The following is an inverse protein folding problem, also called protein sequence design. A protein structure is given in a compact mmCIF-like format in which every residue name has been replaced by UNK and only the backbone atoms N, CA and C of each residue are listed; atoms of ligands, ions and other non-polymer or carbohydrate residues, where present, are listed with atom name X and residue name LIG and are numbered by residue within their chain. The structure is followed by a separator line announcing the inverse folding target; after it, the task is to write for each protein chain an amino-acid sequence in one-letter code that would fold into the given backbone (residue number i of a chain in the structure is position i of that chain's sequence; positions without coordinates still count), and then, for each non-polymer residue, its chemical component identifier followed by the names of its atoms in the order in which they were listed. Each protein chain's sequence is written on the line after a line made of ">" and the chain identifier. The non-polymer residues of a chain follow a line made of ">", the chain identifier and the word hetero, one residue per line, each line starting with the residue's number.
data_IF_227517848669
#
_entry.id   IF_227517848669
#
_cell.length_a   1.000
_cell.length_b   1.000
_cell.length_c   1.000
_cell.angle_alpha   90.00
_cell.angle_beta   90.00
_cell.angle_gamma   90.00
#
_symmetry.space_group_name_H-M   'P 1'
#
loop_
_entity.id
_entity.type
_entity.pdbx_description
1 polymer ?
#
# COMPACT_ATOMS: atom_id res chain seq x y z
N UNK A 1 -33.22 2.22 -4.21
CA UNK A 1 -32.03 1.71 -5.71
C UNK A 1 -33.30 2.58 -6.54
N UNK A 2 -32.17 3.28 -7.64
CA UNK A 2 -32.49 2.85 -8.89
C UNK A 2 -31.38 2.40 -9.92
N UNK A 3 -32.17 2.18 -11.05
CA UNK A 3 -31.02 1.25 -11.78
C UNK A 3 -31.47 1.73 -13.63
N UNK A 4 -30.15 2.56 -13.99
CA UNK A 4 -30.12 3.33 -14.98
C UNK A 4 -29.67 2.59 -15.68
N UNK A 5 -31.05 2.06 -16.86
CA UNK A 5 -30.74 1.57 -18.83
C UNK A 5 -30.57 2.37 -19.57
N UNK A 6 -30.71 3.42 -19.64
CA UNK A 6 -30.18 4.34 -20.41
C UNK A 6 -29.43 5.80 -20.15
N UNK A 7 -29.53 6.66 -21.04
CA UNK A 7 -28.37 7.92 -20.69
C UNK A 7 -30.39 8.88 -20.33
N UNK A 8 -31.37 8.28 -21.00
CA UNK A 8 -32.26 9.37 -20.33
C UNK A 8 -32.69 9.15 -18.71
N UNK A 9 -32.70 7.75 -18.39
CA UNK A 9 -32.55 7.82 -17.12
C UNK A 9 -31.52 8.67 -16.27
N UNK A 10 -30.57 8.65 -16.97
CA UNK A 10 -28.99 9.26 -16.17
C UNK A 10 -30.01 10.83 -16.28
N UNK A 11 -30.25 11.08 -17.22
CA UNK A 11 -30.16 12.71 -17.43
C UNK A 11 -31.84 13.24 -16.48
N UNK A 12 -32.83 11.73 -15.95
CA UNK A 12 -33.83 12.09 -15.13
C UNK A 12 -33.30 12.45 -13.96
N UNK A 13 -32.35 12.09 -13.16
CA UNK A 13 -31.51 11.66 -11.86
C UNK A 13 -31.03 13.42 -11.58
N UNK A 14 -30.79 14.51 -12.93
CA UNK A 14 -30.22 15.67 -12.90
C UNK A 14 -31.08 16.28 -12.32
N UNK A 15 -32.30 16.17 -12.06
CA UNK A 15 -33.50 17.16 -11.57
C UNK A 15 -33.11 17.39 -10.74
N UNK A 16 -32.26 16.55 -9.73
CA UNK A 16 -32.64 16.96 -8.47
C UNK A 16 -30.22 17.23 -8.18
N UNK A 17 -29.92 18.02 -7.32
CA UNK A 17 -28.18 18.05 -6.28
C UNK A 17 -28.36 16.43 -6.04
N UNK A 18 -28.81 16.21 -4.87
CA UNK A 18 -28.80 15.11 -4.19
C UNK A 18 -29.79 14.17 -4.56
N UNK A 19 -29.57 12.85 -4.96
CA UNK A 19 -30.38 11.52 -5.08
C UNK A 19 -30.49 10.86 -3.71
N UNK A 20 -31.43 10.94 -3.13
CA UNK A 20 -31.52 10.35 -1.56
C UNK A 20 -31.72 8.32 -2.10
N UNK A 21 -30.57 7.41 -2.05
CA UNK A 21 -30.43 6.38 -2.16
C UNK A 21 -29.16 5.54 -3.07
N UNK A 22 -29.40 4.81 -3.86
CA UNK A 22 -28.16 4.30 -4.24
C UNK A 22 -28.49 4.30 -5.79
N UNK A 23 -27.69 4.08 -6.81
CA UNK A 23 -27.14 4.18 -8.26
C UNK A 23 -27.11 2.86 -8.62
N UNK A 24 -27.62 2.04 -9.68
CA UNK A 24 -27.20 1.03 -10.09
C UNK A 24 -26.93 1.06 -11.46
N UNK A 25 -26.25 0.29 -12.47
CA UNK A 25 -25.90 0.26 -13.86
C UNK A 25 -26.80 -0.57 -14.32
N UNK A 26 -27.95 -0.96 -15.52
CA UNK A 26 -28.15 -2.31 -15.72
C UNK A 26 -27.22 -2.72 -16.64
N UNK A 27 -27.45 -4.23 -16.83
CA UNK A 27 -25.88 -4.91 -17.14
C UNK A 27 -25.89 -4.82 -18.95
N UNK A 28 -27.31 -3.85 -19.62
CA UNK A 28 -27.50 -3.90 -20.98
C UNK A 28 -26.85 -2.27 -21.28
N UNK A 29 -26.52 -1.25 -20.39
CA UNK A 29 -25.95 -0.40 -20.76
C UNK A 29 -25.02 -0.07 -21.91
N UNK A 30 -24.63 0.45 -22.54
CA UNK A 30 -23.71 0.76 -23.50
C UNK A 30 -22.87 1.80 -23.52
N UNK A 31 -22.31 1.87 -24.22
CA UNK A 31 -21.50 3.59 -24.44
C UNK A 31 -21.32 4.13 -23.43
N UNK A 32 -21.64 5.80 -23.06
CA UNK A 32 -21.12 6.18 -22.20
C UNK A 32 -22.15 6.78 -20.93
N UNK A 33 -22.13 6.54 -19.94
CA UNK A 33 -22.87 7.14 -18.36
C UNK A 33 -22.23 8.20 -18.29
N UNK A 34 -22.78 9.16 -18.61
CA UNK A 34 -22.65 10.09 -17.93
C UNK A 34 -23.65 11.54 -17.26
N UNK A 35 -23.08 11.42 -15.57
CA UNK A 35 -24.21 11.76 -14.18
C UNK A 35 -23.77 13.74 -14.00
N UNK A 36 -24.32 14.36 -15.00
CA UNK A 36 -24.34 15.49 -14.79
C UNK A 36 -25.22 16.04 -14.45
N UNK A 37 -25.52 17.25 -13.80
CA UNK A 37 -26.62 17.65 -12.97
C UNK A 37 -26.37 17.52 -11.65
N UNK A 38 -26.55 16.06 -11.13
CA UNK A 38 -26.11 15.39 -9.99
C UNK A 38 -24.82 15.72 -8.89
N UNK A 39 -24.99 16.46 -8.09
CA UNK A 39 -24.10 16.28 -6.79
C UNK A 39 -23.33 15.29 -5.96
N UNK A 40 -24.66 15.05 -5.40
CA UNK A 40 -24.52 14.14 -4.41
C UNK A 40 -25.02 12.86 -4.07
N UNK A 41 -25.10 11.42 -4.31
CA UNK A 41 -25.59 10.54 -3.92
C UNK A 41 -25.10 10.12 -2.87
N UNK A 42 -26.22 10.18 -1.65
CA UNK A 42 -26.46 9.34 -1.04
C UNK A 42 -26.14 7.84 -0.48
N UNK A 43 -26.63 6.68 -1.18
CA UNK A 43 -26.10 5.58 -1.19
C UNK A 43 -24.87 5.19 -2.08
N UNK A 44 -24.64 4.36 -2.44
CA UNK A 44 -23.77 3.68 -3.37
C UNK A 44 -23.76 3.93 -5.05
N UNK A 45 -22.74 4.38 -5.67
CA UNK A 45 -22.38 4.11 -6.90
C UNK A 45 -22.45 2.99 -7.39
N UNK A 46 -23.15 1.87 -8.41
CA UNK A 46 -22.36 0.41 -9.25
C UNK A 46 -22.39 0.40 -9.83
N UNK A 47 -21.60 -0.33 -11.09
CA UNK A 47 -21.81 -0.91 -12.56
C UNK A 47 -21.26 -2.14 -11.95
N UNK A 48 -21.81 -3.64 -12.45
CA UNK A 48 -21.62 -4.46 -12.34
C UNK A 48 -22.21 -5.40 -13.77
N UNK A 49 -20.36 -5.55 -13.96
CA UNK A 49 -21.37 -6.89 -15.72
C UNK A 49 -22.16 -6.20 -16.85
N UNK A 50 -21.41 -5.06 -16.77
CA UNK A 50 -21.66 -3.53 -18.03
C UNK A 50 -20.75 -4.00 -19.00
N UNK A 51 -20.69 -5.12 -19.56
CA UNK A 51 -19.48 -4.88 -20.40
C UNK A 51 -18.85 -4.37 -21.99
N UNK A 52 -20.48 -3.63 -22.11
CA UNK A 52 -20.47 -2.75 -23.11
C UNK A 52 -20.11 -1.11 -22.62
N UNK A 53 -19.97 -0.36 -21.49
CA UNK A 53 -19.84 0.62 -20.96
C UNK A 53 -18.41 1.23 -21.57
N UNK A 54 -18.22 1.93 -21.82
CA UNK A 54 -17.01 2.49 -22.42
C UNK A 54 -16.28 3.89 -21.30
N UNK A 55 -17.47 4.48 -20.97
CA UNK A 55 -16.84 5.91 -20.01
C UNK A 55 -17.68 5.91 -18.84
N UNK A 56 -17.44 6.31 -18.00
CA UNK A 56 -18.39 6.74 -16.80
C UNK A 56 -17.49 7.93 -16.26
N UNK A 57 -18.94 8.72 -16.33
CA UNK A 57 -18.02 10.31 -15.99
C UNK A 57 -19.44 11.36 -15.20
N UNK A 58 -18.88 12.69 -14.25
CA UNK A 58 -19.44 13.27 -14.06
C UNK A 58 -18.92 14.54 -14.11
N UNK A 59 -19.06 15.84 -14.39
CA UNK A 59 -18.61 17.07 -14.20
C UNK A 59 -19.05 17.87 -12.86
N UNK A 60 -20.28 17.30 -12.36
CA UNK A 60 -20.52 17.93 -11.08
C UNK A 60 -20.74 17.14 -9.88
N UNK A 61 -20.48 15.98 -10.21
CA UNK A 61 -20.80 14.73 -8.52
C UNK A 61 -19.94 15.07 -7.78
N UNK A 62 -20.16 15.60 -6.45
CA UNK A 62 -18.88 15.78 -5.63
C UNK A 62 -18.86 14.48 -4.33
N UNK A 63 -19.79 13.81 -4.61
CA UNK A 63 -20.22 13.16 -3.14
C UNK A 63 -20.68 11.29 -3.36
N UNK A 64 -20.46 10.31 -2.87
CA UNK A 64 -21.11 9.20 -3.20
C UNK A 64 -20.65 8.96 -1.76
N UNK A 65 -21.91 9.17 -0.95
CA UNK A 65 -21.55 8.53 0.66
C UNK A 65 -21.16 7.17 0.76
N UNK A 66 -21.85 6.23 -0.07
CA UNK A 66 -22.06 4.88 -0.15
C UNK A 66 -20.23 4.05 -0.75
N UNK A 67 -20.73 2.99 -1.15
CA UNK A 67 -19.55 2.33 -2.00
C UNK A 67 -19.73 2.82 -3.62
N UNK A 68 -18.53 3.16 -4.28
CA UNK A 68 -18.50 3.25 -5.44
C UNK A 68 -18.01 2.27 -6.09
N UNK A 69 -18.82 1.21 -6.70
CA UNK A 69 -18.08 0.21 -7.40
C UNK A 69 -18.17 -0.21 -8.92
N UNK A 70 -17.43 -0.68 -9.18
CA UNK A 70 -16.84 -0.77 -10.88
C UNK A 70 -16.59 -2.44 -10.48
N UNK A 71 -17.23 -3.29 -11.28
CA UNK A 71 -17.09 -4.59 -11.63
C UNK A 71 -17.11 -5.45 -12.90
N UNK A 72 -16.27 -5.97 -13.57
CA UNK A 72 -16.54 -7.13 -14.65
C UNK A 72 -16.87 -5.86 -15.73
N UNK A 73 -16.58 -5.23 -16.03
CA UNK A 73 -16.77 -3.66 -17.08
C UNK A 73 -15.35 -3.86 -18.28
N UNK A 74 -15.68 -4.95 -19.30
CA UNK A 74 -14.19 -5.50 -20.01
C UNK A 74 -14.57 -4.46 -21.03
N UNK A 75 -15.14 -2.85 -21.78
CA UNK A 75 -14.82 -2.23 -22.10
C UNK A 75 -14.93 -0.75 -21.17
N UNK A 76 -14.94 -0.79 -20.71
CA UNK A 76 -14.74 0.67 -19.63
C UNK A 76 -13.11 0.96 -19.82
N UNK A 77 -13.03 2.01 -20.32
CA UNK A 77 -11.58 2.62 -20.78
C UNK A 77 -11.04 3.66 -19.64
N UNK A 78 -12.32 5.00 -19.64
CA UNK A 78 -12.19 6.48 -18.80
C UNK A 78 -13.26 6.44 -17.67
N UNK A 79 -12.51 6.62 -16.88
CA UNK A 79 -13.62 7.22 -15.24
C UNK A 79 -13.41 9.09 -15.19
N UNK A 80 -14.21 9.53 -15.50
CA UNK A 80 -13.48 11.39 -15.11
C UNK A 80 -14.82 11.68 -14.37
N UNK A 81 -13.86 12.04 -13.15
CA UNK A 81 -15.01 12.66 -12.45
C UNK A 81 -14.32 13.93 -11.72
N UNK A 82 -14.61 15.21 -12.12
CA UNK A 82 -13.58 16.55 -11.98
C UNK A 82 -13.97 17.12 -10.74
N UNK A 83 -14.87 16.74 -9.72
CA UNK A 83 -15.36 17.23 -8.66
C UNK A 83 -15.65 16.28 -7.44
N UNK A 84 -15.29 14.95 -8.18
CA UNK A 84 -16.16 14.08 -6.40
C UNK A 84 -14.38 14.13 -5.97
N UNK A 85 -15.31 14.47 -4.60
CA UNK A 85 -14.15 14.39 -3.11
C UNK A 85 -14.18 13.70 -2.22
N UNK A 86 -15.31 13.20 -2.00
CA UNK A 86 -16.08 12.08 -0.85
C UNK A 86 -16.79 10.71 -1.43
N UNK A 87 -15.99 9.89 -1.06
CA UNK A 87 -16.57 8.78 -1.33
C UNK A 87 -16.50 7.81 -0.08
N UNK A 88 -17.53 7.01 0.05
CA UNK A 88 -17.27 6.27 1.16
C UNK A 88 -15.90 5.03 0.85
N UNK A 89 -16.32 3.98 -0.03
CA UNK A 89 -15.41 2.95 -0.40
C UNK A 89 -15.36 2.89 -1.86
N UNK A 90 -13.84 3.24 -2.66
CA UNK A 90 -13.70 2.69 -3.60
C UNK A 90 -13.28 1.20 -3.84
N UNK A 91 -13.72 0.76 -4.77
CA UNK A 91 -13.83 -0.86 -5.79
C UNK A 91 -13.85 -0.65 -6.59
N UNK A 92 -12.83 -0.98 -7.83
CA UNK A 92 -12.40 -1.17 -8.81
C UNK A 92 -11.63 -3.02 -9.34
N UNK A 93 -12.64 -3.75 -10.21
CA UNK A 93 -11.83 -5.20 -9.85
C UNK A 93 -12.65 -5.55 -11.00
N UNK A 94 -11.71 -6.05 -11.98
CA UNK A 94 -11.92 -7.09 -13.44
C UNK A 94 -12.37 -5.80 -14.46
N UNK A 95 -11.56 -4.68 -15.08
CA UNK A 95 -11.65 -3.46 -15.58
C UNK A 95 -10.04 -3.30 -16.30
N UNK A 96 -10.40 -4.57 -17.49
CA UNK A 96 -9.14 -4.98 -17.87
C UNK A 96 -8.59 -3.90 -19.41
N UNK A 97 -9.60 -2.85 -19.50
CA UNK A 97 -9.37 -1.20 -20.36
C UNK A 97 -9.38 -0.17 -19.33
N UNK A 98 -9.52 -0.33 -18.62
CA UNK A 98 -9.35 1.49 -18.13
C UNK A 98 -8.03 1.18 -17.75
N UNK A 99 -7.46 2.50 -18.25
CA UNK A 99 -6.27 3.16 -18.78
C UNK A 99 -6.00 4.13 -17.65
N UNK A 100 -7.01 4.90 -17.08
CA UNK A 100 -6.64 6.25 -16.45
C UNK A 100 -8.07 6.58 -15.10
N UNK A 101 -7.75 7.29 -14.16
CA UNK A 101 -8.93 7.47 -13.17
C UNK A 101 -8.89 9.07 -13.05
N UNK A 102 -10.04 9.85 -13.40
CA UNK A 102 -9.69 11.09 -13.58
C UNK A 102 -10.34 11.41 -12.14
N UNK A 103 -10.03 11.87 -11.13
CA UNK A 103 -10.10 12.34 -9.83
C UNK A 103 -9.63 12.98 -9.01
N UNK A 104 -9.59 14.39 -10.27
CA UNK A 104 -8.84 15.77 -9.83
C UNK A 104 -8.62 16.61 -8.38
N UNK A 105 -10.25 16.49 -7.88
CA UNK A 105 -10.12 17.34 -6.65
C UNK A 105 -9.53 16.64 -5.64
N UNK A 106 -9.02 15.35 -6.03
CA UNK A 106 -8.49 14.71 -4.20
C UNK A 106 -9.62 14.29 -3.51
N UNK A 107 -9.72 13.10 -3.18
CA UNK A 107 -10.52 12.70 -2.49
C UNK A 107 -10.62 11.65 -1.05
N UNK A 108 -11.76 12.53 -0.47
CA UNK A 108 -11.65 11.59 1.44
C UNK A 108 -12.64 10.12 1.01
N UNK A 109 -11.75 8.88 1.41
CA UNK A 109 -12.50 8.04 1.35
C UNK A 109 -12.10 6.68 2.29
N UNK A 110 -12.53 5.89 2.84
CA UNK A 110 -12.29 4.87 3.96
C UNK A 110 -11.10 4.12 3.15
N UNK A 111 -11.59 3.33 2.01
CA UNK A 111 -10.75 2.49 1.75
C UNK A 111 -10.91 2.60 0.21
N UNK A 112 -9.45 1.87 -0.51
CA UNK A 112 -9.82 1.84 -2.00
C UNK A 112 -9.02 0.35 -2.46
N UNK A 113 -9.97 -0.39 -3.32
CA UNK A 113 -9.46 -1.39 -3.82
C UNK A 113 -9.42 -1.33 -5.52
N UNK A 114 -8.51 -1.61 -5.59
CA UNK A 114 -7.59 -1.05 -7.16
C UNK A 114 -7.24 -2.78 -7.75
N UNK A 115 -7.97 -3.79 -8.22
CA UNK A 115 -7.73 -5.38 -8.46
C UNK A 115 -7.79 -5.81 -9.94
N UNK A 116 -6.57 -6.35 -10.36
CA UNK A 116 -7.04 -6.69 -12.03
C UNK A 116 -7.79 -5.85 -12.83
N UNK A 117 -6.89 -4.69 -13.30
CA UNK A 117 -7.41 -3.79 -13.92
C UNK A 117 -6.32 -3.36 -14.99
N UNK A 118 -6.38 -2.53 -16.32
CA UNK A 118 -5.57 -1.76 -16.93
C UNK A 118 -4.86 -0.74 -16.87
N UNK A 119 -5.46 0.02 -15.62
CA UNK A 119 -3.96 1.00 -15.60
C UNK A 119 -2.83 1.20 -15.17
N UNK A 120 -2.07 1.85 -15.80
CA UNK A 120 -0.87 2.00 -16.14
C UNK A 120 -0.09 3.12 -14.85
N UNK A 121 -0.68 4.22 -14.74
CA UNK A 121 -0.65 4.74 -13.70
C UNK A 121 -1.25 5.19 -12.38
N UNK A 122 -1.31 4.68 -10.84
CA UNK A 122 -2.25 5.24 -10.47
C UNK A 122 -1.82 6.17 -9.52
N UNK A 123 -2.51 8.07 -9.72
CA UNK A 123 -2.40 8.92 -8.85
C UNK A 123 -3.21 9.37 -8.40
N UNK A 124 -3.68 9.07 -6.77
CA UNK A 124 -4.64 9.40 -6.07
C UNK A 124 -4.30 10.57 -4.59
N UNK A 125 -4.64 11.91 -4.77
CA UNK A 125 -4.54 12.44 -3.51
C UNK A 125 -5.78 12.40 -2.80
N UNK A 126 -5.37 10.99 -1.69
CA UNK A 126 -6.51 10.61 -0.97
C UNK A 126 -5.71 11.01 0.50
N UNK A 127 -6.32 12.04 1.48
CA UNK A 127 -5.72 12.57 2.29
C UNK A 127 -5.48 11.38 4.07
N UNK A 128 -6.36 10.42 4.01
CA UNK A 128 -6.25 9.14 4.96
C UNK A 128 -7.18 8.14 4.76
N UNK A 129 -6.67 6.88 4.43
CA UNK A 129 -7.95 5.54 4.41
C UNK A 129 -7.71 4.79 5.33
N UNK A 130 -8.71 3.74 5.68
CA UNK A 130 -8.11 2.67 6.62
C UNK A 130 -7.45 1.83 5.42
N UNK A 131 -7.72 1.61 4.45
CA UNK A 131 -7.03 0.35 3.86
C UNK A 131 -6.84 0.76 2.60
N UNK A 132 -5.80 0.40 1.94
CA UNK A 132 -5.57 0.60 0.51
C UNK A 132 -4.98 -0.73 -0.16
N UNK A 133 -5.82 -1.81 -0.56
CA UNK A 133 -5.32 -2.46 -1.46
C UNK A 133 -5.10 -2.25 -2.70
N UNK A 134 -3.82 -2.59 -3.62
CA UNK A 134 -3.93 -2.64 -5.28
C UNK A 134 -3.09 -4.06 -5.08
N UNK A 135 -2.99 -4.68 -6.47
CA UNK A 135 -3.39 -6.33 -6.66
C UNK A 135 -3.96 -6.20 -8.35
N UNK A 136 -3.43 -7.62 -8.74
CA UNK A 136 -3.10 -8.26 -9.80
C UNK A 136 -3.29 -6.89 -11.19
N UNK A 137 -2.79 -5.81 -10.89
CA UNK A 137 -2.57 -4.81 -12.32
C UNK A 137 -1.03 -5.22 -12.81
N UNK A 138 -1.33 -5.77 -13.69
CA UNK A 138 -0.19 -6.13 -14.42
C UNK A 138 0.57 -5.32 -15.43
N UNK A 139 -0.41 -4.01 -15.87
CA UNK A 139 0.18 -3.23 -16.59
C UNK A 139 0.61 -1.70 -15.77
N UNK A 140 0.21 -2.00 -14.37
CA UNK A 140 0.34 -0.61 -13.41
C UNK A 140 2.06 -0.49 -12.85
N UNK A 141 2.69 0.73 -13.82
CA UNK A 141 3.93 0.67 -13.87
C UNK A 141 4.43 1.89 -12.27
N UNK A 142 3.14 2.45 -11.70
CA UNK A 142 3.55 3.58 -10.94
C UNK A 142 2.52 3.64 -10.01
N UNK A 143 2.78 3.59 -8.26
CA UNK A 143 1.95 4.36 -7.97
C UNK A 143 2.38 5.08 -6.55
N UNK A 144 1.12 6.66 -7.02
CA UNK A 144 1.97 7.15 -5.87
C UNK A 144 0.44 8.08 -5.51
N UNK A 145 0.56 8.16 -4.15
CA UNK A 145 -0.93 8.18 -3.42
C UNK A 145 -0.28 9.40 -1.95
N UNK A 146 -1.13 10.58 -2.44
CA UNK A 146 -0.68 11.95 -1.47
C UNK A 146 -1.08 11.66 -0.02
N UNK A 147 -1.71 9.94 0.26
CA UNK A 147 -1.58 10.08 2.12
C UNK A 147 -0.96 10.55 2.92
N UNK A 148 -1.22 11.08 4.02
CA UNK A 148 -0.70 10.91 5.43
C UNK A 148 -0.54 9.99 6.23
N UNK A 149 -2.00 9.06 6.50
CA UNK A 149 -2.17 8.45 7.38
C UNK A 149 -3.06 6.58 7.09
N UNK A 150 -2.79 5.67 7.29
CA UNK A 150 -3.30 4.25 7.31
C UNK A 150 -3.85 3.89 8.15
N UNK A 151 -4.75 3.62 8.71
CA UNK A 151 -5.80 3.37 9.70
C UNK A 151 -5.47 1.88 9.90
N UNK A 152 -5.45 1.05 8.87
CA UNK A 152 -5.73 -0.54 9.14
C UNK A 152 -4.40 -0.94 7.94
N UNK A 153 -4.61 -1.01 6.96
CA UNK A 153 -3.36 -1.61 6.10
C UNK A 153 -3.12 -0.89 4.52
N UNK A 154 -1.98 -1.08 4.26
CA UNK A 154 -1.46 -0.54 3.03
C UNK A 154 -1.00 -1.71 2.16
N UNK A 155 -1.43 -2.64 1.31
CA UNK A 155 -1.00 -3.65 0.40
C UNK A 155 -0.94 -3.36 -0.92
N UNK A 156 0.31 -3.86 -1.39
CA UNK A 156 1.26 -3.40 -2.83
C UNK A 156 1.29 -4.91 -3.14
N UNK A 157 1.06 -5.98 -4.00
CA UNK A 157 1.17 -6.95 -4.48
C UNK A 157 0.87 -7.48 -5.65
N UNK A 158 1.61 -8.48 -6.23
CA UNK A 158 1.12 -9.11 -7.44
C UNK A 158 1.14 -7.97 -9.40
N UNK A 159 1.60 -7.09 -8.72
CA UNK A 159 1.25 -5.80 -9.43
C UNK A 159 2.25 -5.94 -10.68
N UNK A 160 2.24 -5.40 -11.90
CA UNK A 160 3.48 -5.26 -12.67
C UNK A 160 4.68 -5.34 -12.35
N UNK A 161 5.72 -6.60 -11.78
CA UNK A 161 7.20 -6.24 -11.30
C UNK A 161 8.16 -5.25 -11.55
N UNK A 162 7.69 -4.26 -12.04
CA UNK A 162 8.42 -3.34 -12.41
C UNK A 162 7.86 -2.01 -11.33
N UNK A 163 6.55 -2.00 -11.01
CA UNK A 163 5.77 -1.17 -9.92
C UNK A 163 6.73 -0.58 -9.53
N UNK A 164 6.77 0.50 -9.71
CA UNK A 164 7.21 1.82 -8.25
C UNK A 164 5.95 2.68 -7.79
N UNK A 165 6.53 2.61 -6.29
CA UNK A 165 5.72 3.45 -5.63
C UNK A 165 6.17 4.57 -4.53
N UNK A 166 5.38 5.37 -4.55
CA UNK A 166 5.67 6.89 -3.69
C UNK A 166 4.57 6.65 -2.87
N UNK A 167 4.42 7.51 -1.53
CA UNK A 167 4.09 7.75 -0.82
C UNK A 167 4.23 8.99 0.45
N UNK A 168 4.10 10.24 -0.83
CA UNK A 168 5.57 11.56 -0.61
C UNK A 168 4.80 12.43 1.03
N UNK A 169 4.08 11.99 1.64
CA UNK A 169 3.13 12.57 2.41
C UNK A 169 2.85 11.59 3.62
N UNK A 170 3.25 10.41 3.52
CA UNK A 170 2.43 9.20 4.55
C UNK A 170 4.21 9.15 6.03
N UNK A 171 3.48 9.68 7.06
CA UNK A 171 3.86 9.98 8.06
C UNK A 171 3.21 8.52 9.19
N UNK A 172 2.12 8.17 8.93
CA UNK A 172 1.68 6.94 10.07
C UNK A 172 0.80 5.63 9.25
N UNK A 173 1.55 4.34 9.79
CA UNK A 173 0.37 3.64 9.31
C UNK A 173 0.44 2.48 10.34
N UNK A 174 -0.87 2.19 10.13
CA UNK A 174 -0.95 0.87 10.95
C UNK A 174 -0.41 -0.42 10.51
N UNK A 175 -0.22 -0.95 9.29
CA UNK A 175 0.74 -2.25 8.52
C UNK A 175 0.58 -1.66 6.97
N UNK A 176 2.45 -1.87 6.50
CA UNK A 176 2.50 -2.03 4.98
C UNK A 176 3.05 -3.37 4.68
N UNK A 177 2.76 -3.91 3.63
CA UNK A 177 3.27 -4.88 3.30
C UNK A 177 3.32 -4.56 1.56
N UNK A 178 4.26 -4.47 1.01
CA UNK A 178 5.18 -4.72 -0.07
C UNK A 178 5.28 -5.82 -0.42
N UNK A 179 4.77 -6.00 -1.60
CA UNK A 179 5.32 -7.70 -2.32
C UNK A 179 5.81 -6.71 -3.64
N UNK A 180 6.27 -7.44 -4.72
CA UNK A 180 6.95 -7.80 -5.70
C UNK A 180 7.14 -5.74 -6.24
N UNK A 181 7.42 -4.95 -5.49
CA UNK A 181 8.07 -3.70 -6.03
C UNK A 181 9.35 -3.32 -6.59
N UNK A 182 9.30 -2.66 -7.47
CA UNK A 182 11.15 -2.31 -7.79
C UNK A 182 11.41 -0.72 -7.33
N UNK A 183 10.75 -0.20 -6.63
CA UNK A 183 10.84 1.10 -6.19
C UNK A 183 10.42 1.66 -5.07
N UNK A 184 10.89 2.14 -4.07
CA UNK A 184 10.03 2.30 -2.59
C UNK A 184 10.34 3.54 -2.41
N UNK A 185 9.47 4.54 -2.35
CA UNK A 185 9.71 6.11 -1.67
C UNK A 185 8.86 6.21 -0.38
N UNK A 186 9.22 6.72 0.25
CA UNK A 186 8.07 6.91 1.61
C UNK A 186 8.78 7.71 2.56
N UNK A 187 9.50 9.30 1.93
CA UNK A 187 10.49 9.50 3.14
C UNK A 187 9.94 10.45 4.46
N UNK A 188 8.96 10.60 4.27
CA UNK A 188 7.60 10.93 5.98
C UNK A 188 7.58 10.36 6.77
N UNK A 189 7.56 8.90 6.80
CA UNK A 189 7.06 8.00 7.48
C UNK A 189 7.82 7.75 8.97
N UNK A 190 7.27 8.03 9.79
CA UNK A 190 7.99 7.72 11.09
C UNK A 190 7.59 7.10 12.00
N UNK A 191 6.57 6.58 12.10
CA UNK A 191 6.24 5.16 12.78
C UNK A 191 5.12 4.19 12.41
N UNK A 192 5.57 3.28 12.46
CA UNK A 192 4.68 2.09 11.99
C UNK A 192 3.97 0.95 13.22
N UNK A 193 2.63 0.86 13.76
CA UNK A 193 2.14 0.46 14.57
C UNK A 193 1.85 -1.42 15.02
N UNK A 194 1.94 -1.65 13.43
CA UNK A 194 1.94 -3.29 13.42
C UNK A 194 3.47 -3.91 12.68
N UNK A 195 3.25 -3.94 11.39
CA UNK A 195 4.42 -4.67 10.82
C UNK A 195 4.60 -3.80 9.41
N UNK A 196 5.72 -3.64 8.94
CA UNK A 196 6.64 -3.30 7.70
C UNK A 196 6.87 -4.06 6.96
N UNK A 197 6.34 -4.79 6.07
CA UNK A 197 7.23 -5.56 5.29
C UNK A 197 7.53 -5.59 3.91
N UNK A 198 8.84 -6.46 3.14
CA UNK A 198 9.08 -5.94 2.07
C UNK A 198 9.39 -7.61 1.59
N UNK A 199 8.63 -7.81 0.62
CA UNK A 199 8.46 -9.65 0.24
C UNK A 199 8.50 -9.21 -1.29
N UNK A 200 9.62 -10.19 -1.66
CA UNK A 200 10.13 -10.45 -3.26
C UNK A 200 10.20 -8.94 -3.51
N UNK A 201 10.71 -8.17 -3.33
CA UNK A 201 10.72 -7.08 -4.22
C UNK A 201 12.22 -6.90 -4.51
N UNK A 202 12.16 -6.55 -5.71
CA UNK A 202 13.66 -6.09 -6.56
C UNK A 202 14.00 -4.45 -6.75
N UNK A 203 13.68 -4.23 -5.48
CA UNK A 203 14.21 -2.33 -5.50
C UNK A 203 15.90 -2.77 -5.11
N UNK A 204 16.99 -1.90 -5.32
CA UNK A 204 18.00 -1.88 -4.45
C UNK A 204 18.54 -1.41 -3.66
N UNK A 205 17.49 -0.24 -3.07
CA UNK A 205 18.05 0.26 -1.72
C UNK A 205 16.47 -0.03 -1.51
N UNK A 206 16.55 0.94 0.38
CA UNK A 206 15.62 0.84 1.08
C UNK A 206 15.97 2.35 1.49
N UNK A 207 15.67 3.49 1.84
CA UNK A 207 15.59 4.85 2.58
C UNK A 207 14.83 5.37 2.90
N UNK A 208 14.60 4.95 4.42
CA UNK A 208 13.38 5.53 4.88
C UNK A 208 13.86 5.91 5.94
N UNK A 209 14.58 7.73 6.28
CA UNK A 209 15.56 8.50 7.36
C UNK A 209 14.67 8.67 8.22
N UNK A 210 13.07 9.09 8.03
CA UNK A 210 12.29 9.12 9.29
C UNK A 210 11.78 8.33 9.84
N UNK A 211 11.69 6.95 9.48
CA UNK A 211 11.41 6.32 10.53
C UNK A 211 11.66 5.45 11.86
N UNK A 212 11.21 5.89 12.78
CA UNK A 212 11.83 6.03 14.50
C UNK A 212 10.81 4.24 14.92
N UNK A 213 9.98 4.21 14.73
CA UNK A 213 9.65 3.20 15.15
C UNK A 213 8.73 1.81 14.57
N UNK A 214 8.92 0.86 14.72
CA UNK A 214 7.71 -0.35 14.47
C UNK A 214 7.73 -0.87 15.11
N UNK A 215 6.21 -0.72 16.02
CA UNK A 215 5.76 -1.38 16.89
C UNK A 215 5.72 -2.91 16.93
N UNK A 216 5.32 -3.91 15.35
CA UNK A 216 4.83 -4.97 15.01
C UNK A 216 6.01 -5.77 14.86
N UNK A 217 6.15 -6.52 13.07
CA UNK A 217 7.62 -6.78 12.64
C UNK A 217 7.99 -5.87 11.35
N UNK A 218 9.33 -5.52 11.42
CA UNK A 218 10.13 -4.97 10.74
C UNK A 218 10.44 -6.39 9.95
N UNK A 219 10.23 -6.42 7.97
CA UNK A 219 10.39 -8.22 7.83
C UNK A 219 11.19 -7.35 6.40
N UNK A 220 12.41 -8.22 5.82
CA UNK A 220 12.99 -8.33 4.88
C UNK A 220 13.17 -9.17 4.06
N UNK A 221 11.97 -9.92 3.21
CA UNK A 221 12.29 -11.09 2.73
C UNK A 221 11.85 -11.78 1.63
N UNK A 222 13.69 -12.51 1.35
CA UNK A 222 13.28 -12.59 -0.41
C UNK A 222 13.49 -11.73 -1.56
N UNK A 223 14.20 -10.86 -1.14
CA UNK A 223 14.25 -9.15 -1.97
C UNK A 223 15.83 -9.50 -2.78
N UNK A 224 16.02 -10.14 -3.70
CA UNK A 224 17.36 -10.70 -4.33
C UNK A 224 18.44 -8.98 -4.52
N UNK A 225 17.31 -8.15 -4.96
CA UNK A 225 18.24 -7.05 -5.76
C UNK A 225 18.56 -6.09 -4.50
N UNK A 226 17.89 -6.00 -3.29
CA UNK A 226 17.92 -5.09 -2.12
C UNK A 226 19.44 -5.48 -1.38
N UNK A 227 20.50 -4.57 -1.72
CA UNK A 227 21.60 -4.07 -1.60
C UNK A 227 21.87 -3.30 0.04
N UNK A 228 20.89 -2.15 -0.19
CA UNK A 228 21.35 -1.51 0.94
C UNK A 228 20.18 -0.90 1.74
N UNK A 229 20.40 -0.66 2.77
CA UNK A 229 19.19 -0.59 3.93
C UNK A 229 19.51 0.38 4.87
N UNK A 230 19.51 1.81 4.74
CA UNK A 230 19.16 2.87 5.51
C UNK A 230 17.98 3.26 6.26
N UNK A 231 17.84 3.31 7.92
CA UNK A 231 17.22 3.50 8.61
C UNK A 231 17.83 4.35 9.95
N UNK A 232 18.50 5.43 9.83
CA UNK A 232 19.21 5.97 10.50
C UNK A 232 18.46 6.55 12.05
N UNK A 233 16.83 6.90 11.62
CA UNK A 233 16.04 6.78 12.86
C UNK A 233 15.77 6.06 13.82
N UNK A 234 15.97 4.40 13.28
CA UNK A 234 15.25 3.38 13.46
C UNK A 234 15.60 3.19 15.55
N UNK A 235 14.92 3.48 16.27
CA UNK A 235 15.02 3.12 18.15
C UNK A 235 14.49 2.34 18.18
N UNK A 236 13.57 1.86 18.22
CA UNK A 236 12.72 0.65 18.26
C UNK A 236 11.83 -0.53 17.36
N UNK A 237 12.13 -1.12 17.62
CA UNK A 237 11.32 -2.44 16.78
C UNK A 237 10.83 -3.64 17.09
N UNK A 238 9.61 -4.17 17.23
CA UNK A 238 8.88 -5.21 17.76
C UNK A 238 9.84 -6.74 17.32
N UNK A 239 9.63 -6.90 16.13
CA UNK A 239 10.53 -8.41 15.99
C UNK A 239 11.26 -8.02 14.52
N UNK A 240 12.59 -8.23 14.17
CA UNK A 240 13.18 -7.70 12.73
C UNK A 240 13.45 -9.01 12.47
N UNK A 241 13.29 -9.23 11.13
CA UNK A 241 13.55 -10.33 9.87
C UNK A 241 14.22 -9.71 9.37
N UNK A 242 15.42 -10.54 8.77
CA UNK A 242 16.05 -10.14 7.48
C UNK A 242 16.08 -11.76 6.86
N UNK A 243 15.86 -12.23 5.86
CA UNK A 243 15.55 -13.46 5.27
C UNK A 243 15.87 -13.72 4.11
N UNK A 244 16.45 -14.52 3.58
CA UNK A 244 16.83 -14.81 2.14
C UNK A 244 17.36 -13.33 1.29
N UNK A 245 17.97 -12.77 1.39
CA UNK A 245 18.10 -11.58 0.89
C UNK A 245 19.60 -11.73 0.20
N UNK A 246 19.64 -11.76 -0.98
CA UNK A 246 20.91 -12.35 -1.68
C UNK A 246 21.80 -11.22 -1.94
N UNK A 247 21.65 -9.87 -1.80
CA UNK A 247 22.47 -8.63 -2.18
C UNK A 247 22.94 -8.20 -0.39
N UNK A 248 22.01 -8.50 0.75
CA UNK A 248 22.58 -7.41 1.52
C UNK A 248 23.72 -8.01 2.00
N UNK A 249 24.87 -7.67 1.79
CA UNK A 249 26.12 -7.77 2.58
C UNK A 249 26.14 -7.23 4.20
N UNK A 250 25.91 -6.30 4.16
CA UNK A 250 25.89 -5.43 5.20
C UNK A 250 24.92 -4.73 5.60
N UNK A 251 24.69 -4.34 6.88
CA UNK A 251 23.26 -3.74 7.66
C UNK A 251 23.73 -3.37 9.63
N UNK A 252 23.05 -2.18 9.04
CA UNK A 252 23.64 -1.42 10.23
C UNK A 252 22.24 -0.60 10.87
N UNK A 253 22.31 -0.72 11.90
CA UNK A 253 21.01 0.01 13.05
C UNK A 253 21.77 0.91 14.17
N UNK A 254 22.00 1.80 13.69
CA UNK A 254 22.96 2.65 14.26
C UNK A 254 22.41 3.06 15.82
N UNK A 255 21.25 3.58 15.57
CA UNK A 255 20.36 4.15 16.74
C UNK A 255 19.46 3.11 17.24
N UNK A 256 19.17 1.77 16.81
CA UNK A 256 18.19 0.69 17.41
C UNK A 256 18.58 0.43 18.46
N UNK A 257 17.50 0.77 19.45
CA UNK A 257 18.25 0.89 20.99
C UNK A 257 17.04 -0.88 21.38
N UNK A 258 16.21 -1.03 21.25
CA UNK A 258 14.88 -1.69 21.42
C UNK A 258 14.66 -2.90 20.49
N UNK A 259 14.70 -3.76 20.99
CA UNK A 259 13.98 -4.91 20.22
C UNK A 259 13.00 -5.99 20.88
N UNK A 260 11.54 -5.80 20.91
CA UNK A 260 10.86 -6.19 21.90
C UNK A 260 10.19 -7.84 21.73
N UNK A 261 10.63 -8.69 20.78
CA UNK A 261 10.48 -9.58 20.61
C UNK A 261 11.93 -10.52 19.54
N UNK A 262 11.26 -11.19 18.58
CA UNK A 262 11.87 -12.03 18.19
C UNK A 262 13.39 -11.63 16.79
N UNK A 263 14.26 -11.42 16.91
CA UNK A 263 15.21 -11.51 15.83
C UNK A 263 15.77 -12.55 14.88
N UNK A 264 15.30 -12.99 13.81
CA UNK A 264 15.71 -13.63 12.94
C UNK A 264 16.62 -12.86 11.60
N UNK A 265 17.81 -13.42 11.77
CA UNK A 265 18.82 -13.71 10.30
C UNK A 265 19.08 -14.50 9.77
N UNK A 266 19.26 -14.71 8.49
CA UNK A 266 19.45 -15.49 7.50
C UNK A 266 20.27 -15.18 6.30
N UNK A 267 21.07 -15.99 5.53
CA UNK A 267 21.29 -15.36 4.24
C UNK A 267 23.03 -15.16 4.34
N UNK A 268 23.10 -14.08 3.57
CA UNK A 268 24.66 -13.64 3.09
C UNK A 268 25.26 -12.71 3.72
N UNK A 269 23.89 -12.39 4.64
CA UNK A 269 25.10 -11.23 5.52
C UNK A 269 26.39 -11.01 6.49
N UNK A 270 27.12 -10.44 5.63
CA UNK A 270 28.78 -10.72 6.64
C UNK A 270 28.75 -9.70 7.74
N UNK A 271 28.07 -8.55 7.58
CA UNK A 271 28.23 -7.55 9.26
C UNK A 271 27.10 -7.07 9.45
N UNK A 272 26.74 -7.46 10.74
CA UNK A 272 25.60 -6.58 11.23
C UNK A 272 25.95 -5.40 12.24
N UNK A 273 25.53 -4.48 12.54
CA UNK A 273 25.87 -3.67 13.26
C UNK A 273 24.96 -2.97 14.25
N UNK A 274 24.83 -3.38 15.73
CA UNK A 274 23.66 -2.44 16.65
C UNK A 274 24.12 -1.63 17.71
N UNK A 275 25.11 -0.59 17.50
CA UNK A 275 25.84 -0.42 18.45
C UNK A 275 25.12 0.58 19.88
N UNK A 276 24.01 1.07 19.58
CA UNK A 276 22.77 1.41 20.86
C UNK A 276 21.71 0.30 21.36
N UNK A 277 22.22 -1.11 20.92
CA UNK A 277 21.54 -1.87 21.31
C UNK A 277 21.47 -2.04 22.90
N UNK A 278 20.36 -1.39 23.94
CA UNK A 278 20.20 -1.72 25.00
C UNK A 278 18.96 -2.76 25.88
N UNK A 279 18.25 -3.71 25.01
CA UNK A 279 16.93 -4.87 25.47
C UNK A 279 16.94 -5.46 23.89
N UNK A 280 16.60 -6.53 23.81
CA UNK A 280 16.34 -7.38 23.19
C UNK A 280 15.68 -8.64 23.95
N UNK A 281 14.34 -8.57 23.66
CA UNK A 281 13.10 -9.25 25.10
C UNK A 281 12.86 -10.73 24.65
N UNK A 282 13.31 -11.11 23.16
CA UNK A 282 12.85 -12.15 22.63
C UNK A 282 13.96 -12.91 21.99
N UNK A 283 13.47 -14.45 21.63
CA UNK A 283 14.94 -14.89 20.98
C UNK A 283 15.53 -14.48 19.95
N UNK A 284 16.96 -14.86 20.17
CA UNK A 284 17.61 -13.77 19.03
C UNK A 284 18.60 -14.91 18.26
N UNK A 285 18.45 -15.06 16.84
CA UNK A 285 18.57 -16.22 15.86
C UNK A 285 19.53 -15.11 14.81
N UNK A 286 20.73 -15.62 14.19
CA UNK A 286 21.78 -15.14 13.34
C UNK A 286 22.36 -16.45 12.84
N UNK A 287 21.81 -16.72 11.49
CA UNK A 287 22.55 -17.72 10.74
C UNK A 287 23.21 -17.30 9.31
N UNK A 288 24.18 -16.92 9.32
CA UNK A 288 25.41 -16.55 8.78
C UNK A 288 25.92 -17.05 7.87
N UNK A 289 26.75 -16.60 6.79
CA UNK A 289 28.03 -17.16 6.61
C UNK A 289 29.23 -17.35 7.60
N UNK A 290 30.12 -18.47 7.50
CA UNK A 290 30.59 -19.04 8.01
C UNK A 290 31.95 -18.89 8.99
N UNK A 291 32.28 -17.34 8.21
CA UNK A 291 33.26 -16.56 8.91
C UNK A 291 32.42 -15.45 9.45
N UNK A 292 31.07 -15.18 9.85
CA UNK A 292 30.65 -14.12 10.16
C UNK A 292 31.30 -13.92 12.03
N UNK A 293 31.11 -12.60 12.26
CA UNK A 293 31.43 -12.47 13.64
C UNK A 293 30.34 -12.40 14.50
N UNK A 294 30.64 -13.25 15.42
CA UNK A 294 29.29 -13.06 16.44
C UNK A 294 29.77 -12.42 18.02
N UNK A 295 31.20 -12.15 18.41
CA UNK A 295 31.59 -11.32 19.25
C UNK A 295 30.73 -10.19 19.93
N UNK A 296 30.25 -8.99 19.07
CA UNK A 296 29.72 -7.90 19.75
C UNK A 296 28.63 -8.74 20.06
N UNK A 297 27.58 -9.91 19.66
CA UNK A 297 26.63 -10.17 20.40
C UNK A 297 26.83 -11.17 21.31
N UNK A 298 27.79 -12.04 21.62
CA UNK A 298 27.95 -13.11 22.78
C UNK A 298 28.20 -11.67 23.95
N UNK A 299 28.89 -10.53 23.74
CA UNK A 299 29.12 -9.34 24.44
C UNK A 299 27.83 -8.98 25.11
N UNK A 300 26.67 -8.55 23.80
CA UNK A 300 25.10 -8.25 24.57
C UNK A 300 24.61 -9.46 25.12
N UNK A 301 24.72 -10.90 25.23
CA UNK A 301 24.13 -12.05 25.73
C UNK A 301 25.09 -11.88 26.77
N UNK A 302 26.20 -11.37 27.20
CA UNK A 302 27.14 -11.81 28.56
C UNK A 302 26.48 -10.71 29.41
N UNK A 303 26.39 -9.78 28.84
CA UNK A 303 25.68 -8.19 29.63
C UNK A 303 24.13 -7.99 29.81
N UNK A 304 23.59 -8.90 29.33
CA UNK A 304 21.70 -9.07 29.74
C UNK A 304 21.49 -8.33 28.44
N UNK A 305 21.90 -7.63 27.85
CA UNK A 305 20.88 -7.34 26.63
C UNK A 305 20.41 -8.25 25.78
N UNK A 306 20.70 -9.19 25.05
CA UNK A 306 19.83 -10.25 24.90
C UNK A 306 19.12 -11.11 25.87
N UNK A 307 18.30 -11.39 26.32
CA UNK A 307 17.50 -11.45 27.50
C UNK A 307 17.11 -12.85 27.33
N UNK A 308 16.86 -13.55 26.71
CA UNK A 308 16.22 -14.97 25.76
C UNK A 308 17.30 -16.09 25.31
N UNK A 309 16.61 -16.52 24.69
CA UNK A 309 17.61 -17.99 23.72
C UNK A 309 18.47 -16.58 22.60
N UNK A 310 19.84 -17.42 22.71
CA UNK A 310 21.15 -16.68 21.93
C UNK A 310 21.24 -17.91 21.15
N UNK A 311 21.61 -17.59 19.41
CA UNK A 311 22.14 -18.48 18.70
C UNK A 311 22.57 -17.48 17.52
N UNK A 312 23.62 -18.03 17.25
CA UNK A 312 24.73 -17.07 16.44
C UNK A 312 25.62 -18.12 15.57
N UNK A 313 25.51 -18.49 14.49
CA UNK A 313 26.11 -19.19 13.46
C UNK A 313 27.15 -18.19 12.36
N UNK A 314 28.21 -18.32 12.55
CA UNK A 314 29.03 -17.90 11.62
C UNK A 314 30.41 -18.01 11.80
#
# INVERSE_FOLDING_TARGET
>A
TTTLSSTEDATALASCATYSGSVAVASGFSDTLDLDGIQEISGKLEARNVSSIRTLSSPTLQKILGDFTLGWLDSLANIEFKKLDTVGRMRFDTLPKLQSVGLDAGVDVASVDIVSTGIESLELNVKVADDIYVADNQKMNNISLGLNNIGNSLTIEANNPEVAVDFPSLSWANNITLRNVSDISMPRINFVNDSFGLIACSTKSLMVPGLSVINGMFGLVDNPDLGDVDLPALLSVGKLFVLDNAKIGTISFEQLAKINSHVTITGNVTNITMPALQSANGSFVIDSVEDFNCDPFDTYKTNNVIKREYVCFG
#
